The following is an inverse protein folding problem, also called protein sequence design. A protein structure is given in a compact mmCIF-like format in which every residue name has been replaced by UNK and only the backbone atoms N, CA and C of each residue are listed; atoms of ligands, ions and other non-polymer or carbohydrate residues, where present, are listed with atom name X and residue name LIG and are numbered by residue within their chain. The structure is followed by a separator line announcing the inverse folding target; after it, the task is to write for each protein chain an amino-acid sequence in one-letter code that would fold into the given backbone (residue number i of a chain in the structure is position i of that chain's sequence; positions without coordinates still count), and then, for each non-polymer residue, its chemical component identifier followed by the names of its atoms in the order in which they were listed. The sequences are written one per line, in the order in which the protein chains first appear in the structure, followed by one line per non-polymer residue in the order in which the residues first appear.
data_IF_619704649954
#
_entry.id   IF_619704649954
#
_cell.length_a   1.000
_cell.length_b   1.000
_cell.length_c   1.000
_cell.angle_alpha   90.00
_cell.angle_beta   90.00
_cell.angle_gamma   90.00
#
_symmetry.space_group_name_H-M   'P 1'
#
loop_
_entity.id
_entity.type
_entity.pdbx_description
1 polymer ?
#
# COMPACT_ATOMS: atom_id res chain seq x y z
N UNK A 1 -5.33 -16.44 2.58
CA UNK A 1 -5.97 -16.02 3.34
C UNK A 1 -6.65 -14.94 2.17
N UNK A 2 -7.97 -14.89 2.42
CA UNK A 2 -9.01 -14.08 0.69
C UNK A 2 -8.00 -12.26 0.82
N UNK A 3 -7.65 -11.98 2.01
CA UNK A 3 -7.41 -10.71 2.40
C UNK A 3 -5.74 -10.82 1.30
N UNK A 4 -4.95 -11.82 1.49
CA UNK A 4 -3.56 -11.72 1.03
C UNK A 4 -3.96 -11.66 -0.87
N UNK A 5 -4.69 -12.47 -0.99
CA UNK A 5 -5.11 -12.27 -2.73
C UNK A 5 -5.48 -11.16 -3.03
N UNK A 6 -6.67 -10.61 -2.23
CA UNK A 6 -7.39 -9.36 -3.12
C UNK A 6 -5.80 -8.08 -3.11
N UNK A 7 -5.51 -7.71 -1.88
CA UNK A 7 -4.18 -7.07 -1.52
C UNK A 7 -3.35 -7.13 -3.14
N UNK A 8 -2.70 -8.06 -3.10
CA UNK A 8 -1.70 -8.24 -4.63
C UNK A 8 -2.23 -8.76 -6.13
N UNK A 9 -3.31 -8.89 -6.08
CA UNK A 9 -3.74 -9.51 -7.59
C UNK A 9 -4.28 -8.63 -8.12
N UNK A 10 -5.58 -8.10 -7.66
CA UNK A 10 -6.79 -7.22 -8.47
C UNK A 10 -6.50 -5.71 -8.66
N UNK A 11 -5.78 -4.95 -7.98
CA UNK A 11 -6.00 -3.25 -7.66
C UNK A 11 -4.37 -2.88 -8.22
N UNK A 12 -3.18 -3.51 -7.74
CA UNK A 12 -2.06 -3.11 -7.78
C UNK A 12 -1.30 -3.72 -8.63
N UNK A 13 -1.27 -4.65 -9.79
CA UNK A 13 -1.44 -4.69 -10.48
C UNK A 13 -1.60 -3.90 -11.89
N UNK A 14 -2.67 -3.89 -11.94
CA UNK A 14 -3.47 -2.87 -13.02
C UNK A 14 -2.87 -1.53 -12.62
N UNK A 15 -2.61 -0.98 -11.93
CA UNK A 15 -1.88 0.23 -11.67
C UNK A 15 -0.95 0.36 -11.57
N UNK A 16 -0.03 -0.15 -11.60
CA UNK A 16 1.58 0.13 -11.53
C UNK A 16 2.21 -0.61 -13.30
N UNK A 17 1.20 -1.54 -13.61
CA UNK A 17 1.55 -1.50 -15.32
C UNK A 17 0.90 -0.20 -16.14
N UNK A 18 0.49 0.51 -16.21
CA UNK A 18 0.10 1.92 -16.23
C UNK A 18 0.96 2.99 -15.96
N UNK A 19 1.64 3.15 -14.55
CA UNK A 19 2.07 4.02 -14.26
C UNK A 19 3.63 4.26 -13.72
N UNK A 20 4.34 3.44 -14.13
CA UNK A 20 5.98 3.92 -14.03
C UNK A 20 6.70 2.73 -15.13
N UNK A 21 7.92 3.53 -15.82
CA UNK A 21 8.82 3.08 -16.59
C UNK A 21 10.08 2.20 -15.97
N UNK A 22 10.20 2.30 -14.57
CA UNK A 22 10.91 1.54 -13.72
C UNK A 22 10.78 0.94 -12.87
N UNK A 23 11.15 -0.26 -12.32
CA UNK A 23 10.92 -0.87 -10.94
C UNK A 23 9.61 -1.42 -11.03
N UNK A 24 8.77 -1.19 -11.84
CA UNK A 24 7.38 -1.69 -11.61
C UNK A 24 6.32 -2.84 -10.75
N UNK A 25 7.84 -4.09 -10.50
CA UNK A 25 7.57 -5.40 -9.80
C UNK A 25 7.68 -4.89 -8.09
N UNK A 26 8.94 -4.22 -7.88
CA UNK A 26 9.06 -3.69 -6.71
C UNK A 26 8.52 -2.49 -6.03
N UNK A 27 7.74 -1.49 -6.88
CA UNK A 27 6.94 -0.57 -6.50
C UNK A 27 5.44 -1.12 -6.18
N UNK A 28 4.97 -1.79 -7.20
CA UNK A 28 3.91 -2.56 -6.36
C UNK A 28 4.05 -3.39 -5.61
N UNK A 29 5.18 -4.39 -4.94
CA UNK A 29 5.12 -5.00 -3.80
C UNK A 29 5.49 -4.54 -2.11
N UNK A 30 5.75 -2.58 -2.98
CA UNK A 30 6.26 -1.60 -2.14
C UNK A 30 4.48 -1.01 -1.42
N UNK A 31 3.52 -1.18 -2.66
CA UNK A 31 2.42 -0.11 -2.23
C UNK A 31 1.67 -1.95 -1.87
N UNK A 32 1.66 -2.93 -2.24
CA UNK A 32 1.25 -4.08 -1.73
C UNK A 32 1.41 -4.51 -0.18
N UNK A 33 2.72 -4.53 -0.11
CA UNK A 33 3.07 -4.23 1.66
C UNK A 33 2.71 -3.51 2.64
N UNK A 34 2.72 -1.78 2.78
CA UNK A 34 1.92 -1.33 3.30
C UNK A 34 0.75 -1.70 3.82
N UNK A 35 -0.19 -1.90 2.64
CA UNK A 35 -1.64 -2.00 2.12
C UNK A 35 -2.06 -3.40 3.66
N UNK A 36 -0.65 -4.02 3.03
CA UNK A 36 -0.94 -5.58 4.02
C UNK A 36 -0.67 -4.84 5.03
N UNK A 37 0.58 -4.40 5.63
CA UNK A 37 0.59 -3.98 6.71
C UNK A 37 -0.40 -3.31 7.59
N UNK A 38 -0.86 -2.23 6.64
CA UNK A 38 -2.27 -1.42 7.67
C UNK A 38 -3.43 -2.36 8.01
N UNK A 39 -3.82 -2.98 7.06
CA UNK A 39 -4.87 -4.05 7.48
C UNK A 39 -4.72 -5.06 7.95
N UNK A 40 -3.43 -5.73 8.57
CA UNK A 40 -3.85 -6.42 8.99
C UNK A 40 -3.20 -5.24 10.60
N UNK A 41 -2.86 -4.45 10.47
CA UNK A 41 -2.39 -3.86 12.17
C UNK A 41 -3.93 -3.38 12.56
N UNK A 42 -4.80 -2.39 11.71
CA UNK A 42 -6.19 -2.36 12.13
C UNK A 42 -7.12 -3.28 12.21
N UNK A 43 -7.60 -4.22 10.90
CA UNK A 43 -8.47 -5.16 11.19
C UNK A 43 -8.04 -6.60 11.71
N UNK A 44 -6.83 -6.83 11.85
CA UNK A 44 -6.66 -8.40 12.45
C UNK A 44 -5.99 -8.19 13.63
N UNK A 45 -4.99 -7.30 14.05
CA UNK A 45 -4.30 -7.49 15.52
C UNK A 45 -5.01 -5.76 16.01
N UNK A 46 -5.68 -5.39 15.35
CA UNK A 46 -6.99 -4.28 16.03
C UNK A 46 -5.76 -3.35 16.85
N UNK A 47 -4.63 -3.05 16.33
CA UNK A 47 -3.58 -1.99 17.52
C UNK A 47 -4.27 -0.64 17.16
N UNK A 48 -4.10 -0.09 18.58
CA UNK A 48 -4.58 1.23 18.88
C UNK A 48 -3.24 1.81 18.37
N UNK A 49 -3.53 3.54 17.93
CA UNK A 49 -5.10 3.84 17.53
C UNK A 49 -5.19 3.49 16.51
N UNK A 50 -4.38 2.44 15.70
CA UNK A 50 -4.89 2.04 13.95
C UNK A 50 -6.20 1.25 14.10
N UNK A 51 -6.80 0.56 14.70
CA UNK A 51 -7.63 0.21 14.90
C UNK A 51 -9.10 1.06 15.10
N UNK A 52 -9.17 2.73 15.80
CA UNK A 52 -9.73 3.32 15.70
C UNK A 52 -10.18 4.50 15.25
N UNK A 53 -8.47 4.94 15.17
CA UNK A 53 -8.61 6.06 14.18
C UNK A 53 -9.21 6.49 12.78
N UNK A 54 -9.87 7.66 12.20
CA UNK A 54 -11.10 7.79 11.27
C UNK A 54 -10.21 7.35 10.40
N UNK A 55 -10.57 6.94 9.01
CA UNK A 55 -10.33 6.21 7.62
C UNK A 55 -9.24 7.70 7.10
N UNK A 56 -10.30 8.66 7.08
CA UNK A 56 -9.67 10.14 6.47
C UNK A 56 -7.99 10.27 6.85
N UNK A 57 -8.03 10.59 8.50
CA UNK A 57 -6.69 10.50 9.06
C UNK A 57 -5.66 9.32 8.56
N UNK A 58 -6.35 8.26 8.74
CA UNK A 58 -5.25 7.32 8.08
C UNK A 58 -4.90 7.59 6.51
N UNK A 59 -5.73 7.62 5.57
CA UNK A 59 -5.75 8.11 4.32
C UNK A 59 -4.47 9.51 4.05
N UNK A 60 -4.78 10.31 5.03
CA UNK A 60 -3.66 11.62 5.03
C UNK A 60 -2.34 11.49 5.49
N UNK A 61 -2.25 10.14 6.48
CA UNK A 61 -0.75 9.66 7.07
C UNK A 61 -0.25 8.93 6.23
N UNK A 62 -1.25 7.99 4.94
CA UNK A 62 -0.55 7.00 4.53
C UNK A 62 -0.27 7.30 2.67
N UNK A 63 -1.22 7.59 2.80
CA UNK A 63 -1.10 8.25 0.83
C UNK A 63 -0.14 8.76 0.40
N UNK A 64 0.86 9.65 1.16
CA UNK A 64 1.72 10.13 0.66
C UNK A 64 3.17 9.39 0.34
N UNK A 65 3.21 8.01 1.26
CA UNK A 65 3.79 6.79 1.18
C UNK A 65 3.64 6.02 -0.18
N UNK A 66 2.27 5.94 -0.29
CA UNK A 66 1.78 5.09 -1.59
C UNK A 66 2.18 5.95 -2.46
N UNK A 67 1.95 7.34 -2.70
CA UNK A 67 2.25 8.16 -3.93
C UNK A 67 3.62 8.02 -4.16
N UNK A 68 4.86 8.04 -3.11
CA UNK A 68 6.36 7.83 -3.23
C UNK A 68 6.33 6.57 -4.11
N UNK A 69 5.65 5.61 -3.91
CA UNK A 69 6.03 4.00 -4.40
C UNK A 69 5.47 4.59 -5.36
N UNK A 70 4.58 4.69 -5.71
CA UNK A 70 3.77 4.68 -7.47
C UNK A 70 4.54 5.60 -8.39
N UNK A 71 4.94 6.66 -7.53
CA UNK A 71 5.36 7.63 -8.78
C UNK A 71 7.00 8.34 -8.58
N UNK A 72 6.88 8.53 -7.03
CA UNK A 72 8.22 9.43 -6.52
C UNK A 72 9.70 8.30 -6.68
N UNK A 73 10.44 9.49 -6.79
CA UNK A 73 12.09 8.40 -6.71
C UNK A 73 11.71 7.79 -4.98
N UNK A 74 12.58 6.19 -5.45
CA UNK A 74 12.52 5.12 -4.41
C UNK A 74 13.80 5.53 -3.63
N UNK A 75 15.00 6.57 -4.05
CA UNK A 75 15.90 6.27 -3.37
C UNK A 75 17.65 5.10 -4.30
N UNK A 76 16.41 4.22 -5.06
CA UNK A 76 17.93 3.09 -5.83
C UNK A 76 18.65 3.95 -6.53
N UNK A 77 20.06 3.45 -6.13
CA UNK A 77 21.19 3.97 -7.17
C UNK A 77 21.21 3.39 -8.27
#
# INVERSE_FOLDING_TARGET
TMLREFLTHTVVKRIAAKLSPDHAQLRVALVGSQLAGLAMARYVIQLPPLASVSTESLVTAVAPNLQRYLTGDLGLI
#
